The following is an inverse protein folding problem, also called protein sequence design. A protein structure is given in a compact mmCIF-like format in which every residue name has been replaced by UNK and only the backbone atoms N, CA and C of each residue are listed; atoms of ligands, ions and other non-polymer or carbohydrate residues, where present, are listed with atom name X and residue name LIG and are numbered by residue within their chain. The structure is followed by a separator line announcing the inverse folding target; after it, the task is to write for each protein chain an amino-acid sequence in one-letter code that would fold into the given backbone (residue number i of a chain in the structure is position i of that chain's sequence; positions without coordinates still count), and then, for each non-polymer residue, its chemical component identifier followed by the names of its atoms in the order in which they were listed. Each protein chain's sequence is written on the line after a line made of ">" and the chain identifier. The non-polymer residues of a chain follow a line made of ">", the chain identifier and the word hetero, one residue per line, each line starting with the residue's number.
data_IF_995134432555
#
_entry.id   IF_995134432555
#
_cell.length_a   1.000
_cell.length_b   1.000
_cell.length_c   1.000
_cell.angle_alpha   90.00
_cell.angle_beta   90.00
_cell.angle_gamma   90.00
#
_symmetry.space_group_name_H-M   'P 1'
#
loop_
_entity.id
_entity.type
_entity.pdbx_description
1 polymer ?
#
# COMPACT_ATOMS: atom_id res chain seq x y z
N UNK A 1 -14.04 -12.76 -5.60
CA UNK A 1 -14.59 -12.57 -7.07
C UNK A 1 -14.50 -11.76 -7.61
N UNK A 2 -13.50 -11.08 -8.21
CA UNK A 2 -13.12 -9.60 -9.03
C UNK A 2 -13.90 -9.64 -10.11
N UNK A 3 -13.89 -10.89 -11.58
CA UNK A 3 -14.36 -11.17 -12.42
C UNK A 3 -15.25 -11.81 -12.81
N UNK A 4 -16.54 -11.36 -12.45
CA UNK A 4 -17.72 -12.24 -13.72
C UNK A 4 -19.07 -11.57 -13.19
N UNK A 5 -19.04 -10.29 -13.77
CA UNK A 5 -20.05 -9.85 -14.64
C UNK A 5 -20.04 -9.77 -16.58
N UNK A 6 -20.98 -10.84 -16.87
CA UNK A 6 -20.67 -11.03 -19.15
C UNK A 6 -21.51 -9.73 -19.43
N UNK A 7 -21.36 -8.50 -18.56
CA UNK A 7 -21.76 -7.50 -19.35
C UNK A 7 -21.21 -6.81 -19.35
N UNK A 8 -20.78 -6.08 -20.32
CA UNK A 8 -19.74 -4.94 -20.40
C UNK A 8 -18.50 -5.13 -20.85
N UNK A 9 -17.65 -3.83 -20.55
CA UNK A 9 -16.10 -4.27 -21.00
C UNK A 9 -15.52 -5.30 -20.74
N UNK A 10 -14.60 -6.12 -21.49
CA UNK A 10 -13.86 -7.33 -20.84
C UNK A 10 -12.92 -6.56 -19.63
N UNK A 11 -12.95 -7.22 -18.56
CA UNK A 11 -12.34 -7.12 -17.25
C UNK A 11 -10.49 -6.86 -17.72
N UNK A 12 -10.03 -6.48 -17.65
CA UNK A 12 -8.36 -6.47 -17.30
C UNK A 12 -7.68 -7.98 -16.85
N UNK A 13 -6.90 -8.48 -17.27
CA UNK A 13 -6.03 -9.72 -16.79
C UNK A 13 -5.30 -8.93 -15.32
N UNK A 14 -5.64 -9.98 -14.14
CA UNK A 14 -5.35 -9.22 -13.05
C UNK A 14 -4.22 -9.54 -12.94
N UNK A 15 -3.09 -10.02 -13.70
CA UNK A 15 -1.27 -9.93 -13.74
C UNK A 15 -1.51 -8.63 -14.29
N UNK A 16 -1.71 -8.22 -15.21
CA UNK A 16 -1.23 -6.88 -15.52
C UNK A 16 -1.79 -5.94 -15.07
N UNK A 17 -2.78 -5.73 -14.29
CA UNK A 17 -3.31 -4.91 -13.16
C UNK A 17 -2.47 -4.86 -11.87
N UNK A 18 -2.22 -5.87 -11.52
CA UNK A 18 -0.77 -6.13 -10.36
C UNK A 18 0.32 -4.84 -11.16
N UNK A 19 0.91 -5.87 -12.18
CA UNK A 19 2.60 -4.96 -12.59
C UNK A 19 1.93 -3.94 -12.45
N UNK A 20 0.66 -2.95 -13.44
CA UNK A 20 0.29 -1.45 -13.46
C UNK A 20 0.39 -1.14 -11.94
N UNK A 21 -0.12 -1.71 -10.99
CA UNK A 21 0.11 -1.19 -9.65
C UNK A 21 1.68 -1.11 -8.92
N UNK A 22 2.45 -2.13 -9.79
CA UNK A 22 3.70 -2.14 -9.24
C UNK A 22 4.35 -0.92 -9.87
N UNK A 23 4.31 -0.91 -10.78
CA UNK A 23 4.56 0.31 -11.76
C UNK A 23 4.38 1.94 -10.59
N UNK A 24 3.20 2.19 -10.50
CA UNK A 24 2.83 3.03 -9.84
C UNK A 24 3.51 3.23 -8.71
N UNK A 25 3.97 2.35 -7.63
CA UNK A 25 4.72 2.04 -6.49
C UNK A 25 5.85 2.67 -6.62
N UNK A 26 6.85 2.28 -7.75
CA UNK A 26 7.73 2.12 -8.11
C UNK A 26 8.59 3.52 -8.71
N UNK A 27 7.75 4.26 -9.47
CA UNK A 27 8.04 5.32 -10.16
C UNK A 27 6.83 6.38 -8.96
N UNK A 28 6.06 6.40 -7.77
CA UNK A 28 5.53 7.28 -6.90
C UNK A 28 4.75 7.75 -7.77
N UNK A 29 3.92 7.64 -8.65
CA UNK A 29 2.58 7.75 -9.52
C UNK A 29 1.11 7.59 -8.72
N UNK A 30 0.87 9.00 -8.84
CA UNK A 30 -0.74 8.86 -8.85
C UNK A 30 -1.78 8.05 -9.27
N UNK A 31 -2.81 7.03 -9.01
CA UNK A 31 -3.98 6.97 -10.19
C UNK A 31 -3.91 7.53 -11.31
N UNK A 32 -4.13 8.87 -11.89
CA UNK A 32 -4.20 9.35 -12.69
C UNK A 32 -3.18 9.54 -13.61
N UNK A 33 -1.57 9.80 -12.53
CA UNK A 33 -0.69 9.56 -13.75
C UNK A 33 -0.13 8.34 -14.16
N UNK A 34 -0.80 7.14 -13.60
CA UNK A 34 -0.51 6.06 -14.08
C UNK A 34 -1.20 5.23 -15.41
N UNK A 35 -2.32 5.67 -15.12
CA UNK A 35 -3.41 5.50 -16.13
C UNK A 35 -2.55 6.38 -17.52
N UNK A 36 -2.26 7.82 -17.34
CA UNK A 36 -1.72 8.48 -18.30
C UNK A 36 -0.28 7.62 -18.43
N UNK A 37 0.28 7.37 -17.90
CA UNK A 37 1.83 6.71 -18.03
C UNK A 37 1.83 5.10 -19.26
N UNK A 38 0.56 4.49 -18.63
CA UNK A 38 0.28 3.47 -19.18
C UNK A 38 -0.61 3.72 -20.58
N UNK A 39 -0.85 4.76 -21.01
CA UNK A 39 -1.20 5.43 -22.51
C UNK A 39 -0.54 5.49 -23.12
N UNK A 40 0.54 6.46 -22.51
CA UNK A 40 1.80 6.85 -23.68
C UNK A 40 3.14 6.89 -23.51
N UNK A 41 3.29 5.77 -22.45
CA UNK A 41 4.42 5.22 -22.07
C UNK A 41 4.18 3.69 -22.92
N UNK A 42 5.39 3.22 -24.36
CA UNK A 42 5.55 1.91 -24.67
C UNK A 42 5.99 0.88 -23.56
N UNK A 43 7.03 1.60 -22.65
CA UNK A 43 7.82 0.62 -21.76
C UNK A 43 7.13 0.25 -20.55
N UNK A 44 5.82 1.05 -20.09
CA UNK A 44 4.90 0.59 -19.12
C UNK A 44 4.11 -0.25 -19.72
N UNK A 45 3.38 -0.20 -21.08
CA UNK A 45 2.16 -0.80 -22.08
C UNK A 45 2.94 -2.11 -22.02
N UNK A 46 4.15 -2.64 -22.46
CA UNK A 46 5.18 -3.88 -22.70
C UNK A 46 4.86 -4.76 -21.53
N UNK A 47 5.57 -3.63 -20.31
CA UNK A 47 5.62 -4.76 -18.97
C UNK A 47 4.26 -5.30 -18.87
N UNK A 48 3.39 -4.34 -18.70
CA UNK A 48 1.62 -4.65 -18.07
C UNK A 48 1.41 -6.08 -18.99
N UNK A 49 1.37 -6.06 -20.22
CA UNK A 49 0.93 -6.27 -21.64
C UNK A 49 -0.41 -6.18 -21.44
N UNK A 50 -0.84 -5.45 -21.34
CA UNK A 50 -2.24 -4.35 -21.69
C UNK A 50 -2.44 -4.51 -23.32
N UNK A 51 -3.68 -5.02 -23.44
CA UNK A 51 -4.15 -4.86 -25.43
C UNK A 51 -4.53 -2.90 -25.55
N UNK A 52 -3.49 -2.70 -26.50
CA UNK A 52 -4.08 -1.60 -27.02
C UNK A 52 -5.18 -0.89 -26.41
N UNK A 53 -6.51 -1.53 -26.75
CA UNK A 53 -8.13 -1.09 -26.38
C UNK A 53 -8.53 -1.22 -24.92
N UNK A 54 -7.39 -1.98 -23.73
CA UNK A 54 -7.76 -2.45 -22.87
C UNK A 54 -7.34 -1.66 -21.87
N UNK A 55 -6.72 -0.38 -21.84
CA UNK A 55 -5.49 0.43 -20.43
C UNK A 55 -6.94 0.52 -19.43
N UNK A 56 -6.71 0.22 -18.44
CA UNK A 56 -7.58 0.37 -17.43
C UNK A 56 -7.38 2.22 -16.99
N UNK A 57 -8.86 2.76 -16.34
CA UNK A 57 -8.75 4.04 -16.16
C UNK A 57 -8.36 3.64 -14.46
N UNK A 58 -7.92 5.41 -14.10
CA UNK A 58 -7.75 5.30 -12.81
C UNK A 58 -8.96 4.96 -11.58
N UNK A 59 -9.88 4.97 -12.19
CA UNK A 59 -10.76 4.52 -11.10
C UNK A 59 -10.92 2.72 -11.07
N UNK A 60 -10.80 2.09 -12.27
CA UNK A 60 -10.12 0.74 -12.32
C UNK A 60 -9.31 0.28 -11.40
N UNK A 61 -8.22 1.18 -11.56
CA UNK A 61 -7.20 0.92 -10.59
C UNK A 61 -6.91 0.91 -9.57
N UNK A 62 -7.62 2.44 -8.96
CA UNK A 62 -8.12 2.63 -7.38
C UNK A 62 -8.85 1.14 -6.90
N UNK A 63 -10.16 0.55 -7.18
CA UNK A 63 -10.68 -0.05 -7.59
C UNK A 63 -10.17 -1.63 -7.32
N UNK A 64 -9.39 -1.58 -8.52
CA UNK A 64 -8.32 -3.60 -8.14
C UNK A 64 -6.96 -3.21 -6.80
N UNK A 65 -7.03 -1.79 -6.65
CA UNK A 65 -5.94 -1.48 -5.21
C UNK A 65 -6.37 -1.66 -4.24
N UNK A 66 -7.86 -1.40 -3.87
CA UNK A 66 -8.77 -1.25 -2.39
C UNK A 66 -9.06 -2.89 -2.92
N UNK A 67 -9.10 -3.84 -3.52
CA UNK A 67 -9.35 -5.06 -3.86
C UNK A 67 -8.64 -5.90 -2.96
N UNK A 68 -7.00 -5.52 -3.51
CA UNK A 68 -5.78 -6.28 -3.20
C UNK A 68 -5.75 -5.67 -1.88
N UNK A 69 -6.13 -5.04 -0.69
CA UNK A 69 -6.16 -4.20 0.22
C UNK A 69 -6.79 -5.25 1.18
N UNK A 70 -7.95 -6.08 0.87
CA UNK A 70 -8.97 -6.65 1.70
C UNK A 70 -8.28 -8.26 1.86
N UNK A 71 -8.66 -8.06 3.05
CA UNK A 71 -8.40 -9.20 4.08
C UNK A 71 -6.82 -9.62 3.52
N UNK A 72 -6.19 -10.67 4.23
CA UNK A 72 -4.87 -11.12 3.96
C UNK A 72 -3.94 -11.16 2.62
N UNK A 73 -5.14 -10.67 1.61
CA UNK A 73 -4.30 -10.97 0.03
C UNK A 73 -3.09 -10.77 -0.13
N UNK A 74 -2.62 -9.28 0.13
CA UNK A 74 -1.20 -9.05 0.20
C UNK A 74 -0.04 -9.76 0.86
N UNK A 75 -0.71 -10.53 2.05
CA UNK A 75 0.17 -11.22 3.11
C UNK A 75 0.38 -12.81 2.60
N UNK A 76 -0.55 -13.08 2.00
CA UNK A 76 -0.63 -14.09 0.89
C UNK A 76 0.56 -14.22 0.02
N UNK A 77 0.32 -13.56 -0.91
CA UNK A 77 1.38 -12.80 -2.08
C UNK A 77 3.14 -13.05 -1.97
N UNK A 78 2.75 -11.84 -0.48
CA UNK A 78 4.25 -11.94 0.11
C UNK A 78 4.94 -13.29 0.72
N UNK A 79 4.09 -14.58 1.11
CA UNK A 79 4.14 -15.58 1.33
C UNK A 79 5.39 -16.51 0.53
N UNK A 80 4.01 -16.30 -0.67
CA UNK A 80 4.37 -17.09 -2.23
C UNK A 80 5.51 -16.27 -3.06
N UNK A 81 5.88 -15.30 -3.41
CA UNK A 81 6.98 -14.46 -3.70
C UNK A 81 8.15 -14.93 -2.71
N UNK A 82 8.51 -15.06 -1.33
CA UNK A 82 9.36 -15.75 -0.37
C UNK A 82 9.36 -16.98 -0.71
N UNK A 83 8.43 -18.12 -0.78
CA UNK A 83 8.36 -19.41 -1.66
C UNK A 83 9.35 -19.47 -2.38
N UNK A 84 8.80 -18.75 -3.92
CA UNK A 84 9.60 -18.85 -5.24
C UNK A 84 10.97 -18.20 -4.58
N UNK A 85 11.45 -17.24 -4.02
CA UNK A 85 12.58 -16.70 -3.97
C UNK A 85 13.53 -17.98 -3.23
N UNK A 86 12.76 -18.72 -1.95
CA UNK A 86 13.74 -19.90 -1.63
C UNK A 86 13.52 -21.11 -2.60
N UNK A 87 12.45 -21.47 -3.15
CA UNK A 87 12.95 -22.44 -4.06
C UNK A 87 13.86 -22.59 -5.40
N UNK A 88 14.25 -20.99 -5.80
CA UNK A 88 15.14 -20.39 -6.76
C UNK A 88 16.79 -20.36 -6.06
N UNK A 89 16.59 -20.47 -4.33
CA UNK A 89 17.85 -20.60 -4.45
C UNK A 89 18.40 -19.25 -3.57
N UNK A 90 17.53 -17.96 -4.28
CA UNK A 90 17.74 -16.37 -3.70
C UNK A 90 17.96 -16.42 -2.38
N UNK A 91 16.88 -16.87 -1.78
CA UNK A 91 16.70 -16.65 -0.20
C UNK A 91 17.24 -17.92 0.78
N UNK A 92 17.51 -17.13 1.97
CA UNK A 92 18.02 -18.57 2.34
C UNK A 92 16.99 -19.31 3.72
N UNK A 93 16.28 -19.77 3.80
CA UNK A 93 15.56 -20.47 5.00
C UNK A 93 15.49 -20.26 6.39
N UNK A 94 16.75 -20.20 6.61
CA UNK A 94 17.20 -20.25 8.10
C UNK A 94 18.17 -19.11 8.02
N UNK A 95 18.11 -17.72 8.40
CA UNK A 95 18.72 -16.61 8.13
C UNK A 95 18.68 -16.52 9.91
N UNK A 96 20.53 -16.46 10.01
CA UNK A 96 21.09 -16.48 11.02
C UNK A 96 20.90 -15.08 12.14
N UNK A 97 20.44 -13.66 10.65
CA UNK A 97 19.72 -12.72 11.83
C UNK A 97 18.76 -12.31 11.25
N UNK A 98 17.99 -11.37 12.28
CA UNK A 98 16.94 -11.10 11.65
C UNK A 98 17.04 -9.65 11.90
N UNK A 99 16.66 -8.68 11.01
CA UNK A 99 16.42 -6.86 11.15
C UNK A 99 15.10 -6.43 11.16
N UNK A 100 14.79 -5.72 12.44
CA UNK A 100 13.49 -5.09 12.23
C UNK A 100 13.28 -4.00 12.30
N UNK A 101 12.83 -3.04 11.75
CA UNK A 101 12.58 -1.65 11.21
C UNK A 101 11.24 -1.42 11.35
N UNK A 102 10.99 -0.04 11.88
CA UNK A 102 9.95 0.66 12.25
C UNK A 102 9.52 2.26 11.32
N UNK A 103 8.52 1.93 10.50
CA UNK A 103 8.31 3.22 9.31
C UNK A 103 7.15 3.73 9.87
N UNK A 104 7.10 5.04 10.04
CA UNK A 104 5.55 5.34 9.99
C UNK A 104 5.13 5.75 8.54
N UNK A 105 3.68 5.43 8.30
CA UNK A 105 3.30 5.50 7.29
C UNK A 105 1.67 6.48 7.68
N UNK A 106 1.73 7.74 7.30
CA UNK A 106 1.13 8.79 7.03
C UNK A 106 -0.34 8.57 6.40
N UNK A 107 -1.66 8.57 7.39
CA UNK A 107 -3.03 8.28 6.73
C UNK A 107 -3.17 9.49 5.20
N UNK A 108 -3.59 9.14 4.13
CA UNK A 108 -4.03 10.39 3.23
C UNK A 108 -5.09 11.11 3.84
N UNK A 109 -5.59 10.97 5.17
CA UNK A 109 -6.57 11.91 5.98
C UNK A 109 -6.17 13.45 5.31
N UNK A 110 -7.26 14.36 5.23
CA UNK A 110 -7.03 15.91 5.26
C UNK A 110 -6.64 15.92 6.88
N UNK A 111 -5.19 17.11 6.69
CA UNK A 111 -5.55 17.75 8.31
C UNK A 111 -6.77 18.03 8.56
N UNK A 112 -7.93 17.48 9.12
CA UNK A 112 -8.84 18.46 9.60
C UNK A 112 -7.72 19.27 11.11
N UNK A 113 -8.18 20.20 11.11
CA UNK A 113 -7.58 21.35 12.04
C UNK A 113 -8.59 20.83 13.42
N UNK A 114 -8.29 20.00 14.21
CA UNK A 114 -8.67 19.72 15.89
C UNK A 114 -8.33 21.10 15.86
N UNK A 115 -9.42 22.31 16.33
CA UNK A 115 -9.08 22.72 17.63
C UNK A 115 -9.29 22.45 19.15
N UNK A 116 -7.95 21.95 19.54
CA UNK A 116 -7.51 21.66 20.98
C UNK A 116 -8.31 22.28 21.45
N UNK A 117 -8.98 22.07 22.42
CA UNK A 117 -10.14 23.15 23.28
C UNK A 117 -8.91 22.76 24.48
N UNK A 118 -8.00 23.53 24.90
CA UNK A 118 -7.12 23.14 26.18
C UNK A 118 -8.12 24.04 27.24
N UNK A 119 -8.50 23.23 28.61
CA UNK A 119 -8.80 23.68 29.67
C UNK A 119 -7.81 25.13 30.44
N UNK A 120 -8.44 25.84 31.43
CA UNK A 120 -7.81 26.90 31.77
C UNK A 120 -6.67 26.09 33.05
N UNK A 121 -6.52 24.94 33.39
CA UNK A 121 -5.47 23.96 33.75
C UNK A 121 -4.46 23.51 32.76
N UNK A 122 -4.71 23.39 31.31
CA UNK A 122 -4.00 23.18 30.31
C UNK A 122 -3.81 21.74 29.95
N UNK A 123 -4.96 20.98 30.42
CA UNK A 123 -5.62 19.81 30.33
C UNK A 123 -6.39 19.73 28.54
N UNK A 124 -5.89 18.70 28.13
CA UNK A 124 -7.05 18.23 26.41
C UNK A 124 -8.13 18.23 27.29
N UNK A 125 -9.03 18.95 27.18
CA UNK A 125 -10.61 18.56 27.46
C UNK A 125 -11.59 18.67 26.03
N UNK A 126 -11.12 18.20 24.91
CA UNK A 126 -11.92 17.77 23.96
C UNK A 126 -12.42 16.47 23.52
N UNK A 127 -13.70 16.37 23.16
CA UNK A 127 -14.09 15.28 22.13
C UNK A 127 -13.64 15.29 20.96
N UNK A 128 -12.22 14.97 20.83
CA UNK A 128 -11.48 14.71 19.36
C UNK A 128 -12.34 13.91 18.59
N UNK A 129 -13.04 15.11 17.45
CA UNK A 129 -13.44 14.76 16.29
C UNK A 129 -13.37 13.55 15.64
N UNK A 130 -13.93 12.50 15.44
CA UNK A 130 -13.11 11.36 15.45
C UNK A 130 -12.46 11.47 13.89
N UNK A 131 -11.29 10.88 13.59
CA UNK A 131 -10.61 11.31 12.09
C UNK A 131 -11.53 10.40 11.31
N UNK A 132 -11.70 10.71 9.79
CA UNK A 132 -12.36 9.57 9.15
C UNK A 132 -11.91 8.16 9.28
N UNK A 133 -10.55 8.33 9.44
CA UNK A 133 -10.02 6.73 9.48
C UNK A 133 -9.98 6.59 11.44
N UNK A 134 -10.57 6.25 11.85
CA UNK A 134 -10.64 5.82 13.43
C UNK A 134 -9.49 4.83 13.88
N UNK A 135 -8.59 4.21 13.41
CA UNK A 135 -7.57 3.17 13.64
C UNK A 135 -6.65 3.97 13.77
N UNK A 136 -6.25 4.98 12.70
CA UNK A 136 -5.16 5.78 12.66
C UNK A 136 -4.66 6.59 14.36
N UNK A 137 -3.54 6.79 14.58
CA UNK A 137 -3.41 7.12 16.12
C UNK A 137 -2.31 8.50 15.35
N UNK A 138 -1.78 9.22 16.80
CA UNK A 138 -0.54 10.53 16.48
C UNK A 138 0.04 9.80 17.31
N UNK A 139 1.72 10.27 16.36
CA UNK A 139 2.59 9.78 16.60
C UNK A 139 3.34 11.51 16.59
N UNK A 140 4.61 11.83 18.00
CA UNK A 140 5.50 12.20 17.52
C UNK A 140 6.88 12.49 17.30
N UNK A 141 7.09 12.58 16.26
CA UNK A 141 8.28 12.19 15.37
C UNK A 141 9.28 13.21 15.38
N UNK A 142 10.68 13.43 15.44
CA UNK A 142 11.61 14.61 15.50
C UNK A 142 10.82 15.91 15.44
N UNK A 143 9.89 16.23 16.93
CA UNK A 143 8.81 17.16 16.89
C UNK A 143 8.45 17.45 16.34
N UNK A 144 7.72 16.59 15.03
CA UNK A 144 6.42 16.73 14.68
C UNK A 144 5.02 15.93 14.55
N UNK A 145 3.95 16.00 15.05
CA UNK A 145 3.11 15.19 14.85
C UNK A 145 2.60 14.59 13.59
N UNK A 146 2.49 13.45 13.96
CA UNK A 146 2.06 12.29 12.34
C UNK A 146 0.95 11.47 12.94
N UNK A 147 -0.13 11.58 11.77
CA UNK A 147 -1.61 10.70 12.15
C UNK A 147 -0.98 9.27 11.28
N UNK A 148 -1.33 8.48 11.74
CA UNK A 148 -1.48 7.31 10.94
C UNK A 148 -0.79 6.08 11.48
N UNK A 149 0.00 5.19 11.23
CA UNK A 149 0.63 3.85 11.52
C UNK A 149 2.29 3.65 11.63
N UNK A 150 2.14 2.54 12.67
CA UNK A 150 3.39 1.69 12.52
C UNK A 150 3.67 0.73 11.70
N UNK A 151 4.30 0.86 10.62
CA UNK A 151 4.93 -0.73 9.84
C UNK A 151 6.00 -1.05 10.89
N UNK A 152 5.94 -2.36 11.23
CA UNK A 152 6.79 -3.02 10.93
C UNK A 152 7.00 -4.19 9.73
N UNK A 153 8.34 -3.32 9.65
CA UNK A 153 9.22 -4.86 8.82
C UNK A 153 10.16 -5.74 9.25
N UNK A 154 9.79 -6.86 9.14
CA UNK A 154 11.32 -7.90 9.48
C UNK A 154 12.04 -8.36 8.12
N UNK A 155 13.06 -8.16 7.88
CA UNK A 155 13.95 -9.01 7.01
C UNK A 155 14.93 -10.03 7.51
N UNK A 156 15.31 -10.67 6.55
CA UNK A 156 16.69 -11.32 6.75
C UNK A 156 17.89 -10.51 6.33
N UNK A 157 18.90 -11.21 6.62
CA UNK A 157 20.63 -10.44 6.71
C UNK A 157 20.39 -9.87 5.28
N UNK A 158 19.77 -10.07 4.26
CA UNK A 158 20.18 -9.94 2.85
C UNK A 158 19.37 -8.73 2.45
N UNK A 159 18.45 -8.50 3.87
CA UNK A 159 17.11 -7.37 2.88
C UNK A 159 16.11 -7.72 2.64
N UNK A 160 16.03 -8.89 2.21
CA UNK A 160 14.61 -9.43 2.07
C UNK A 160 13.53 -9.76 3.24
N UNK A 161 11.95 -9.31 2.62
CA UNK A 161 11.17 -8.83 3.57
C UNK A 161 10.72 -10.33 4.02
N UNK A 162 10.87 -10.47 5.18
CA UNK A 162 9.98 -12.13 5.45
C UNK A 162 8.97 -11.92 5.88
N UNK A 163 8.10 -10.84 7.00
CA UNK A 163 7.25 -10.14 7.53
C UNK A 163 6.75 -8.77 7.68
N UNK A 164 5.48 -8.31 7.54
CA UNK A 164 5.27 -7.01 7.97
C UNK A 164 3.68 -7.17 8.88
N UNK A 165 4.03 -5.62 9.59
CA UNK A 165 3.24 -6.21 10.94
C UNK A 165 2.28 -4.50 10.36
N UNK A 166 1.38 -4.11 10.78
CA UNK A 166 0.99 -2.86 11.08
C UNK A 166 0.07 -3.04 12.10
N UNK A 167 0.65 -1.77 12.91
CA UNK A 167 -0.02 -1.33 14.09
C UNK A 167 -0.82 0.67 14.17
N UNK A 168 -1.17 0.85 14.73
CA UNK A 168 -1.85 2.28 15.42
C UNK A 168 -0.68 2.44 15.84
N UNK A 169 0.07 4.08 15.17
CA UNK A 169 1.38 4.62 15.49
C UNK A 169 1.31 5.14 17.36
#
# INVERSE_FOLDING_TARGET
>A
RYLRDHRGRPACPLLSMFKAILLGQWHSLSDPELEHSLITRIDFNLFCRFDELIIPDYSTLCRYRNWLAQDDTLSELLKLINCQLTEKGLKIEKASAAVVDATIIQTAGSKQRQAIEVDEEGQISGQTTPSKDSDARWIKKNGLYKLGYKQHTRTDAEGYIEKLHITPA
#
